data_IF_822708913070
#
_entry.id   IF_822708913070
#
_cell.length_a   1.000
_cell.length_b   1.000
_cell.length_c   1.000
_cell.angle_alpha   90.00
_cell.angle_beta   90.00
_cell.angle_gamma   90.00
#
_symmetry.space_group_name_H-M   'P 1'
#
loop_
_entity.id
_entity.type
_entity.pdbx_description
1 polymer ?
#
# COMPACT_ATOMS: atom_id res chain seq x y z
N UNK A 1 -0.70 9.87 -20.28
CA UNK A 1 -2.05 10.62 -19.53
C UNK A 1 -1.19 11.80 -18.90
N UNK A 2 -1.98 12.75 -18.73
CA UNK A 2 -0.95 14.06 -18.05
C UNK A 2 -0.36 13.74 -16.62
N UNK A 3 0.59 14.61 -16.41
CA UNK A 3 0.95 14.06 -14.86
C UNK A 3 0.50 14.97 -14.29
N UNK A 4 -0.72 14.59 -13.83
CA UNK A 4 -1.94 15.50 -13.11
C UNK A 4 -2.35 15.04 -12.32
N UNK A 5 -2.33 15.39 -10.74
CA UNK A 5 -2.42 14.51 -9.36
C UNK A 5 -3.97 15.18 -9.16
N UNK A 6 -4.74 14.50 -9.12
CA UNK A 6 -6.53 15.16 -8.21
C UNK A 6 -6.67 14.66 -6.83
N UNK A 7 -7.01 15.70 -6.23
CA UNK A 7 -7.53 15.42 -4.82
C UNK A 7 -9.06 15.04 -4.94
N UNK A 8 -9.64 14.22 -3.83
CA UNK A 8 -11.29 13.75 -3.93
C UNK A 8 -11.38 13.74 -2.60
N UNK A 9 -11.91 14.81 -2.18
CA UNK A 9 -12.19 15.30 -0.59
C UNK A 9 -13.35 13.88 -0.31
N UNK A 10 -13.27 12.94 0.70
CA UNK A 10 -13.56 12.19 1.24
C UNK A 10 -14.53 10.95 0.12
N UNK A 11 -13.12 10.59 -0.73
CA UNK A 11 -13.42 9.55 -2.09
C UNK A 11 -14.42 8.28 -0.76
N UNK A 12 -13.64 8.19 0.06
CA UNK A 12 -14.62 6.44 0.70
C UNK A 12 -15.11 7.47 1.86
N UNK A 13 -16.42 6.32 1.90
CA UNK A 13 -16.89 6.57 3.45
C UNK A 13 -16.46 6.16 4.56
N UNK A 14 -17.35 6.41 5.93
CA UNK A 14 -16.74 5.74 6.95
C UNK A 14 -16.76 3.74 7.05
N UNK A 15 -17.92 3.46 6.56
CA UNK A 15 -17.96 2.17 6.76
C UNK A 15 -17.36 1.60 5.96
N UNK A 16 -16.58 2.29 4.18
CA UNK A 16 -15.27 1.61 3.93
C UNK A 16 -14.15 1.44 4.56
N UNK A 17 -13.48 2.62 5.08
CA UNK A 17 -12.31 2.71 5.64
C UNK A 17 -12.47 1.84 6.81
N UNK A 18 -13.67 1.41 7.22
CA UNK A 18 -13.65 0.39 8.67
C UNK A 18 -12.97 -0.82 8.01
N UNK A 19 -13.88 -0.90 6.76
CA UNK A 19 -13.99 -2.56 6.45
C UNK A 19 -11.92 -2.57 5.52
N UNK A 20 -11.67 -1.36 5.16
CA UNK A 20 -10.33 -1.59 4.36
C UNK A 20 -9.00 -1.98 5.52
N UNK A 21 -9.54 -0.70 6.60
CA UNK A 21 -8.94 -0.78 8.08
C UNK A 21 -8.69 -2.24 8.53
N UNK A 22 -9.77 -3.06 8.57
CA UNK A 22 -10.00 -4.37 9.17
C UNK A 22 -9.13 -5.61 7.93
N UNK A 23 -9.16 -5.32 6.98
CA UNK A 23 -8.25 -6.11 6.30
C UNK A 23 -6.65 -5.68 6.11
N UNK A 24 -6.32 -4.46 6.54
CA UNK A 24 -5.05 -4.14 6.29
C UNK A 24 -4.44 -4.45 7.93
N UNK A 25 -5.16 -4.86 9.42
CA UNK A 25 -4.59 -5.27 10.14
C UNK A 25 -4.77 -6.86 10.39
N UNK A 26 -5.45 -7.50 9.60
CA UNK A 26 -6.20 -8.27 9.09
C UNK A 26 -4.90 -9.71 8.54
N UNK A 27 -3.81 -9.03 8.08
CA UNK A 27 -3.33 -9.17 7.01
C UNK A 27 -2.02 -10.28 8.02
N UNK A 28 -1.69 -11.58 7.86
CA UNK A 28 -0.55 -12.18 8.61
C UNK A 28 0.71 -11.84 8.87
N UNK A 29 1.42 -12.43 9.78
CA UNK A 29 2.33 -11.43 10.46
C UNK A 29 3.79 -11.78 9.22
N UNK A 30 3.82 -12.33 8.95
CA UNK A 30 4.87 -13.06 7.68
C UNK A 30 4.58 -12.16 5.78
N UNK A 31 3.62 -11.53 6.00
CA UNK A 31 3.75 -10.13 5.15
C UNK A 31 4.02 -8.99 5.40
N UNK A 32 4.02 -8.53 6.73
CA UNK A 32 4.54 -7.64 7.33
C UNK A 32 6.19 -7.13 7.27
N UNK A 33 6.42 -6.17 6.87
CA UNK A 33 8.06 -6.64 6.95
C UNK A 33 8.72 -4.98 7.83
N UNK A 34 9.11 -4.67 8.62
CA UNK A 34 9.21 -3.84 9.22
C UNK A 34 10.52 -2.95 8.55
N UNK A 35 10.36 -2.04 8.48
CA UNK A 35 11.62 -0.81 8.09
C UNK A 35 12.04 0.02 8.87
N UNK A 36 12.98 1.21 8.98
CA UNK A 36 12.72 2.37 9.31
C UNK A 36 11.89 3.42 9.60
N UNK A 37 11.10 3.35 10.88
CA UNK A 37 9.57 4.10 11.03
C UNK A 37 8.82 3.59 10.60
N UNK A 38 8.34 2.48 9.78
CA UNK A 38 7.12 2.17 8.94
C UNK A 38 6.99 0.59 8.67
N UNK A 39 6.21 0.05 8.33
CA UNK A 39 5.94 -1.45 8.45
C UNK A 39 5.28 -1.12 6.76
N UNK A 40 5.39 -2.23 6.01
CA UNK A 40 5.00 -2.43 4.53
C UNK A 40 4.53 -3.98 4.13
N UNK A 41 2.85 -4.32 3.51
CA UNK A 41 2.65 -5.62 3.37
C UNK A 41 3.08 -5.80 2.19
N UNK A 42 4.16 -7.16 1.85
CA UNK A 42 4.58 -8.34 0.60
C UNK A 42 3.27 -8.86 -0.02
N UNK A 43 2.97 -8.10 -1.49
CA UNK A 43 1.66 -8.36 -1.78
C UNK A 43 2.52 -8.75 -3.30
N UNK A 44 3.73 -8.86 -3.40
CA UNK A 44 4.49 -9.30 -4.70
C UNK A 44 5.77 -8.04 -4.94
N UNK A 45 6.73 -8.40 -6.04
CA UNK A 45 7.77 -7.41 -6.34
C UNK A 45 9.12 -8.50 -5.46
N UNK A 46 10.20 -7.71 -5.73
CA UNK A 46 11.54 -7.83 -4.73
C UNK A 46 11.88 -7.23 -3.49
N UNK A 47 11.42 -7.11 -1.89
CA UNK A 47 12.03 -5.66 -1.49
C UNK A 47 13.48 -5.64 -1.05
N UNK A 48 14.02 -4.59 -1.61
CA UNK A 48 15.27 -4.31 -0.89
C UNK A 48 15.62 -3.00 0.28
N UNK A 49 16.58 -3.22 0.77
CA UNK A 49 16.54 -3.00 2.40
C UNK A 49 16.58 -1.28 2.30
N UNK A 50 16.53 -0.75 0.90
CA UNK A 50 16.17 0.70 0.73
C UNK A 50 14.88 0.84 -0.01
N UNK A 51 14.13 0.28 -0.25
CA UNK A 51 12.53 0.25 -0.77
C UNK A 51 11.94 -0.67 -1.60
N UNK A 52 11.01 -0.83 -2.72
CA UNK A 52 10.77 -1.35 -4.09
C UNK A 52 12.04 -1.39 -4.92
N UNK A 53 11.97 -2.76 -5.37
CA UNK A 53 12.77 -2.12 -6.92
C UNK A 53 11.79 -1.51 -7.73
N UNK A 54 11.86 -0.56 -8.83
CA UNK A 54 11.05 -0.29 -9.88
C UNK A 54 10.70 -1.33 -10.39
N UNK A 55 9.44 -1.54 -10.96
CA UNK A 55 8.82 -2.36 -12.04
C UNK A 55 8.01 -1.02 -13.16
N UNK A 56 8.26 -1.94 -14.14
CA UNK A 56 7.55 -1.34 -15.10
C UNK A 56 6.07 -0.90 -14.88
N UNK A 57 5.50 -0.08 -15.21
CA UNK A 57 3.65 -0.03 -14.90
C UNK A 57 3.38 -1.53 -16.24
N UNK A 58 2.10 -2.41 -15.53
CA UNK A 58 2.00 -2.96 -16.75
C UNK A 58 1.13 -2.36 -17.50
N UNK A 59 1.08 -2.80 -19.59
CA UNK A 59 0.56 -2.39 -20.26
C UNK A 59 -0.84 -2.51 -20.32
#
# INVERSE_FOLDING_TARGET
VPPVAYYIPNFITDDEENEIMKYVNNAPQPKWTQLSHRRLQNWGGIPHQKGMIAEQIPS
#
